data_IF_854351465804
#
_entry.id   IF_854351465804
#
_cell.length_a   1.000
_cell.length_b   1.000
_cell.length_c   1.000
_cell.angle_alpha   90.00
_cell.angle_beta   90.00
_cell.angle_gamma   90.00
#
_symmetry.space_group_name_H-M   'P 1'
#
loop_
_entity.id
_entity.type
_entity.pdbx_description
1 polymer ?
#
# COMPACT_ATOMS: atom_id res chain seq x y z
N UNK A 1 -46.00 4.43 28.74
CA UNK A 1 -45.73 2.94 29.17
C UNK A 1 -44.38 2.62 28.65
N UNK A 2 -43.52 1.79 28.02
CA UNK A 2 -42.45 1.98 27.43
C UNK A 2 -42.65 0.45 26.33
N UNK A 3 -41.84 0.34 25.41
CA UNK A 3 -41.54 -0.53 24.31
C UNK A 3 -42.26 -0.12 23.54
N UNK A 4 -41.50 -0.35 22.16
CA UNK A 4 -40.91 -1.53 21.58
C UNK A 4 -39.65 -0.46 20.73
N UNK A 5 -38.53 -1.05 20.92
CA UNK A 5 -37.50 -1.08 19.99
C UNK A 5 -36.91 -0.26 18.76
N UNK A 6 -36.21 0.62 19.60
CA UNK A 6 -34.65 0.94 19.54
C UNK A 6 -34.05 -0.34 19.14
N UNK A 7 -33.74 -1.09 18.22
CA UNK A 7 -33.19 -2.25 17.53
C UNK A 7 -32.42 -1.43 16.48
N UNK A 8 -30.94 -1.59 17.61
CA UNK A 8 -30.13 -1.88 16.83
C UNK A 8 -29.08 -0.34 15.99
N UNK A 9 -29.03 0.44 16.67
CA UNK A 9 -27.59 0.37 17.85
C UNK A 9 -26.01 -0.36 17.37
N UNK A 10 -26.20 -0.82 16.34
CA UNK A 10 -24.90 -1.19 15.71
C UNK A 10 -23.90 0.09 15.76
N UNK A 11 -22.93 -0.13 16.74
CA UNK A 11 -21.92 0.94 17.29
C UNK A 11 -21.83 1.51 16.28
N UNK A 12 -21.79 2.74 16.22
CA UNK A 12 -20.65 3.78 14.97
C UNK A 12 -19.38 3.53 15.28
N UNK A 13 -19.09 3.48 16.07
CA UNK A 13 -17.52 2.97 16.48
C UNK A 13 -17.27 1.46 15.92
N UNK A 14 -17.80 0.52 15.78
CA UNK A 14 -17.52 -0.48 14.67
C UNK A 14 -17.42 -0.56 13.62
N UNK A 15 -18.24 -0.46 13.04
CA UNK A 15 -18.64 0.74 11.37
C UNK A 15 -17.59 1.53 11.56
N UNK A 16 -16.95 2.87 12.01
CA UNK A 16 -15.82 2.95 11.58
C UNK A 16 -13.95 2.82 11.63
N UNK A 17 -14.05 1.66 12.60
CA UNK A 17 -12.93 0.91 12.61
C UNK A 17 -13.11 0.13 11.35
N UNK A 18 -14.11 -1.08 11.17
CA UNK A 18 -14.04 -2.05 9.92
C UNK A 18 -13.57 -0.66 8.56
N UNK A 19 -14.48 0.36 8.45
CA UNK A 19 -14.21 0.64 7.04
C UNK A 19 -13.01 1.63 7.08
N UNK A 20 -11.77 1.64 8.68
CA UNK A 20 -11.15 1.95 8.15
C UNK A 20 -9.55 1.18 7.89
N UNK A 21 -10.09 -0.13 8.26
CA UNK A 21 -9.70 -1.03 7.96
C UNK A 21 -9.56 -1.43 6.45
N UNK A 22 -10.89 -1.13 6.17
CA UNK A 22 -10.96 -1.36 4.37
C UNK A 22 -10.59 -0.71 3.69
N UNK A 23 -10.06 0.39 3.98
CA UNK A 23 -9.90 2.16 3.18
C UNK A 23 -8.35 1.66 3.36
N UNK A 24 -7.49 1.38 4.71
CA UNK A 24 -6.27 0.89 4.57
C UNK A 24 -5.43 -0.20 3.53
N UNK A 25 -6.73 -1.00 3.24
CA UNK A 25 -6.32 -2.27 3.25
C UNK A 25 -6.71 -2.12 1.07
N UNK A 26 -6.91 -1.00 1.01
CA UNK A 26 -7.69 -0.77 -0.70
C UNK A 26 -6.01 0.24 -0.69
N UNK A 27 -5.87 1.59 0.03
CA UNK A 27 -4.69 2.08 -0.04
C UNK A 27 -3.86 1.57 -0.36
N UNK A 28 -3.51 0.50 0.60
CA UNK A 28 -2.27 -0.72 0.29
C UNK A 28 -1.99 -0.92 -1.13
N UNK A 29 -2.82 -1.70 -1.53
CA UNK A 29 -3.09 -2.48 -2.95
C UNK A 29 -3.09 -1.27 -3.84
N UNK A 30 -3.46 0.14 -4.07
CA UNK A 30 -3.58 1.15 -4.79
C UNK A 30 -2.27 1.36 -5.12
N UNK A 31 -1.28 1.82 -3.60
CA UNK A 31 0.12 1.82 -3.99
C UNK A 31 0.71 0.66 -4.78
N UNK A 32 0.75 -0.79 -4.43
CA UNK A 32 1.26 -1.74 -4.81
C UNK A 32 1.34 -2.08 -6.25
N UNK A 33 0.39 -1.43 -7.02
CA UNK A 33 -0.29 -1.27 -8.24
C UNK A 33 0.37 -0.43 -8.92
N UNK A 34 0.68 0.84 -8.10
CA UNK A 34 1.76 2.02 -8.87
C UNK A 34 3.10 1.61 -8.82
N UNK A 35 3.83 0.74 -7.93
CA UNK A 35 5.05 0.43 -7.98
C UNK A 35 5.32 -0.88 -8.76
N UNK A 36 4.45 -1.56 -8.99
CA UNK A 36 4.08 -2.68 -10.11
C UNK A 36 4.30 -2.28 -11.25
N UNK A 37 3.76 -1.12 -11.34
CA UNK A 37 4.10 -0.28 -12.93
C UNK A 37 4.74 0.56 -12.99
N UNK A 38 5.56 1.08 -12.15
CA UNK A 38 6.93 1.86 -12.32
C UNK A 38 7.69 1.06 -12.44
N UNK A 39 8.03 -0.34 -12.22
CA UNK A 39 9.12 -1.15 -11.87
C UNK A 39 9.15 -1.76 -13.69
N UNK A 40 8.07 -1.72 -13.84
CA UNK A 40 8.04 -2.60 -15.21
C UNK A 40 8.81 -1.69 -16.03
N UNK A 41 8.91 -0.38 -16.27
CA UNK A 41 9.09 0.90 -16.72
C UNK A 41 10.28 1.03 -16.82
N UNK A 42 10.85 0.84 -15.59
CA UNK A 42 12.14 1.15 -15.21
C UNK A 42 13.10 -0.17 -15.54
N UNK A 43 14.95 0.42 -16.02
CA UNK A 43 15.64 -0.48 -16.46
C UNK A 43 16.04 -0.54 -14.99
N UNK A 44 16.14 -1.90 -14.14
CA UNK A 44 16.80 -1.84 -12.87
C UNK A 44 18.03 -2.58 -13.80
N UNK A 45 19.42 -1.94 -13.95
CA UNK A 45 20.85 -2.51 -13.86
C UNK A 45 21.13 -3.57 -12.71
N UNK A 46 21.86 -4.69 -13.32
CA UNK A 46 22.37 -5.50 -12.74
C UNK A 46 23.13 -4.76 -11.04
N UNK A 47 23.47 -3.78 -11.33
CA UNK A 47 24.10 -2.95 -10.12
C UNK A 47 23.30 -2.62 -8.72
N UNK A 48 23.59 -3.15 -7.61
CA UNK A 48 22.64 -2.79 -5.91
C UNK A 48 22.44 -1.28 -6.14
N UNK A 49 23.62 -0.88 -6.64
CA UNK A 49 23.39 1.02 -6.62
C UNK A 49 21.88 1.43 -7.42
N UNK A 50 21.64 0.77 -8.51
CA UNK A 50 20.51 1.51 -9.39
C UNK A 50 19.41 0.64 -8.50
N UNK A 51 18.90 -0.09 -7.78
CA UNK A 51 17.74 -0.43 -7.04
C UNK A 51 17.52 0.15 -5.73
N UNK A 52 19.29 0.30 -5.35
CA UNK A 52 18.48 1.45 -4.00
C UNK A 52 17.95 2.72 -4.53
N UNK A 53 19.01 3.63 -6.08
CA UNK A 53 18.60 4.79 -6.31
C UNK A 53 16.60 4.57 -6.06
N UNK A 54 16.12 3.35 -7.40
CA UNK A 54 14.90 2.99 -7.33
C UNK A 54 14.04 3.61 -6.09
N UNK A 55 14.59 2.12 -6.05
CA UNK A 55 13.61 1.91 -4.18
C UNK A 55 13.69 3.90 -3.69
N UNK A 56 14.28 4.68 -3.25
CA UNK A 56 13.82 5.89 -2.77
C UNK A 56 13.10 6.88 -3.48
N UNK A 57 13.29 6.61 -4.97
CA UNK A 57 12.36 7.45 -5.98
C UNK A 57 10.88 6.75 -5.82
N UNK A 58 10.79 5.70 -5.43
CA UNK A 58 9.45 5.05 -5.52
C UNK A 58 9.06 5.15 -4.33
N UNK A 59 9.72 5.35 -2.90
CA UNK A 59 9.41 5.79 -1.60
C UNK A 59 8.62 7.21 -1.48
N UNK A 60 9.53 8.26 -2.48
CA UNK A 60 9.29 9.70 -2.36
C UNK A 60 7.95 10.07 -3.51
N UNK A 61 7.87 8.75 -4.51
CA UNK A 61 6.31 8.79 -5.51
C UNK A 61 5.31 8.86 -4.34
N UNK A 62 5.28 7.63 -3.71
CA UNK A 62 4.15 7.36 -2.93
C UNK A 62 3.79 8.37 -1.64
N UNK A 63 4.76 8.83 -1.10
CA UNK A 63 4.71 10.08 -0.17
C UNK A 63 4.23 10.80 -0.76
N UNK A 64 4.88 11.58 -1.76
CA UNK A 64 3.97 12.67 -2.72
C UNK A 64 2.67 12.41 -2.93
N UNK A 65 2.16 11.37 -2.74
CA UNK A 65 0.90 10.95 -3.34
C UNK A 65 -0.46 10.61 -2.36
N UNK A 66 0.66 10.62 -0.77
CA UNK A 66 -0.22 11.20 0.35
C UNK A 66 -0.34 9.30 1.26
N UNK A 67 0.92 8.66 0.94
CA UNK A 67 0.57 7.08 1.48
C UNK A 67 1.79 7.66 2.81
N UNK A 68 0.88 7.03 3.70
CA UNK A 68 2.26 6.93 5.04
C UNK A 68 3.26 6.39 4.88
N UNK A 69 4.68 6.91 5.26
CA UNK A 69 5.95 6.63 5.30
C UNK A 69 5.94 5.03 5.64
N UNK A 70 5.20 4.20 6.48
CA UNK A 70 5.44 3.07 6.48
C UNK A 70 4.99 2.26 5.53
N UNK A 71 3.86 2.50 4.97
CA UNK A 71 3.22 2.07 4.04
C UNK A 71 3.90 2.14 2.60
N UNK A 72 4.71 3.38 2.36
CA UNK A 72 5.49 3.67 1.02
C UNK A 72 7.01 2.75 1.56
N UNK A 73 7.46 2.46 2.32
CA UNK A 73 8.34 1.66 2.69
C UNK A 73 8.26 -0.54 2.39
N UNK A 74 7.13 -0.53 3.06
CA UNK A 74 6.74 -2.09 2.99
C UNK A 74 6.20 -2.23 1.88
N UNK A 75 5.62 -1.63 0.80
CA UNK A 75 5.04 -1.70 -0.46
C UNK A 75 6.81 -1.67 -1.50
N UNK A 76 7.35 -0.71 -1.32
CA UNK A 76 8.43 -0.84 -2.22
C UNK A 76 9.00 -1.49 -2.10
N UNK A 77 9.62 -2.36 -0.51
CA UNK A 77 10.31 -3.40 -0.32
C UNK A 77 10.08 -4.80 -0.80
N UNK A 78 8.27 -5.05 -0.83
CA UNK A 78 7.70 -6.02 -0.92
C UNK A 78 8.29 -6.24 -2.61
N UNK A 79 7.55 -5.45 -3.62
CA UNK A 79 7.79 -5.17 -4.96
C UNK A 79 8.77 -5.03 -5.57
N UNK A 80 10.22 -4.79 -4.81
CA UNK A 80 11.14 -5.12 -5.25
C UNK A 80 11.90 -6.31 -5.12
N UNK A 81 11.55 -7.42 -4.13
CA UNK A 81 11.52 -8.69 -3.93
C UNK A 81 11.38 -9.31 -4.91
N UNK A 82 9.79 -9.12 -5.16
CA UNK A 82 9.10 -9.63 -6.05
C UNK A 82 9.53 -9.26 -7.54
N UNK A 83 9.61 -8.21 -7.90
CA UNK A 83 10.95 -8.12 -9.34
C UNK A 83 11.99 -8.24 -9.32
N UNK A 84 12.66 -8.67 -8.62
CA UNK A 84 13.80 -9.38 -8.65
C UNK A 84 14.06 -10.73 -8.59
N UNK A 85 12.76 -11.66 -7.95
CA UNK A 85 12.24 -12.83 -8.56
C UNK A 85 12.08 -13.12 -9.80
N UNK A 86 11.27 -12.22 -10.03
CA UNK A 86 10.50 -12.27 -11.63
C UNK A 86 11.51 -12.49 -12.92
N UNK A 87 12.90 -11.33 -12.53
CA UNK A 87 13.96 -11.34 -13.47
C UNK A 87 14.72 -12.83 -13.25
N UNK A 88 14.64 -13.26 -12.65
CA UNK A 88 15.54 -14.29 -11.82
C UNK A 88 15.56 -16.01 -13.09
N UNK A 89 13.86 -15.78 -13.17
CA UNK A 89 13.19 -17.03 -13.88
C UNK A 89 13.52 -16.58 -15.53
#
# INVERSE_FOLDING_TARGET
>A
MAAELHTKGVDNDVITTVLAGIDAGAERARAEQLVRARLRRETLGEDNRDEARVSRRLVAMLARRGYSQTVACEVVIAELAAERERRRV
#
